data_IF_178395120733
#
_entry.id   IF_178395120733
#
_cell.length_a   1.000
_cell.length_b   1.000
_cell.length_c   1.000
_cell.angle_alpha   90.00
_cell.angle_beta   90.00
_cell.angle_gamma   90.00
#
_symmetry.space_group_name_H-M   'P 1'
#
loop_
_entity.id
_entity.type
_entity.pdbx_description
1 polymer ?
#
# COMPACT_ATOMS: atom_id res chain seq x y z
N UNK A 1 -8.87 23.53 -2.73
CA UNK A 1 -8.79 22.09 -3.23
C UNK A 1 -8.12 21.02 -2.39
N UNK A 2 -8.74 20.01 -1.53
CA UNK A 2 -8.37 19.23 -0.77
C UNK A 2 -7.41 18.08 -1.72
N UNK A 3 -6.29 18.06 -1.54
CA UNK A 3 -5.41 16.89 -2.23
C UNK A 3 -4.96 15.69 -0.96
N UNK A 4 -5.28 14.54 -2.00
CA UNK A 4 -5.07 12.86 -1.23
C UNK A 4 -3.34 12.83 -1.12
N UNK A 5 -2.75 12.39 0.14
CA UNK A 5 -1.58 12.38 0.03
C UNK A 5 -1.49 11.09 0.92
N UNK A 6 -0.46 10.62 0.15
CA UNK A 6 0.18 9.01 0.80
C UNK A 6 1.56 9.34 2.15
N UNK A 7 1.42 8.58 2.84
CA UNK A 7 2.99 9.16 3.65
C UNK A 7 3.38 7.84 3.99
N UNK A 8 4.48 7.40 3.80
CA UNK A 8 4.94 6.08 3.96
C UNK A 8 5.28 5.96 5.70
N UNK A 9 4.87 5.40 6.71
CA UNK A 9 5.11 5.28 8.09
C UNK A 9 6.46 3.99 7.99
N UNK A 10 6.56 3.06 7.21
CA UNK A 10 7.40 2.12 7.27
C UNK A 10 7.40 1.58 6.21
N UNK A 11 8.51 0.62 5.81
CA UNK A 11 8.29 -0.75 4.83
C UNK A 11 9.00 -2.06 4.76
N UNK A 12 9.71 -1.91 5.92
CA UNK A 12 10.14 -3.16 7.21
C UNK A 12 9.58 -4.54 6.53
N UNK A 13 10.03 -6.02 6.28
CA UNK A 13 9.21 -7.18 6.40
C UNK A 13 10.71 -8.22 6.22
N UNK A 14 10.46 -9.42 7.49
CA UNK A 14 9.15 -9.61 8.18
C UNK A 14 9.18 -8.83 9.55
N UNK A 15 10.34 -8.04 9.94
CA UNK A 15 10.36 -7.12 11.17
C UNK A 15 11.04 -6.03 10.85
N UNK A 16 10.72 -5.14 11.74
CA UNK A 16 11.34 -3.61 11.50
C UNK A 16 13.17 -3.73 12.34
N UNK A 17 13.30 -2.27 11.13
CA UNK A 17 14.91 -1.94 11.81
C UNK A 17 14.58 -0.47 12.54
N UNK A 18 15.96 -0.19 12.97
CA UNK A 18 15.63 0.96 14.38
C UNK A 18 15.10 2.39 13.51
N UNK A 19 15.18 2.11 12.14
CA UNK A 19 14.99 3.56 11.31
C UNK A 19 13.82 3.31 10.15
N UNK A 20 13.71 2.33 10.30
CA UNK A 20 12.20 1.59 9.61
C UNK A 20 11.49 0.54 10.08
N UNK A 21 10.24 1.23 10.28
CA UNK A 21 9.11 0.36 11.20
C UNK A 21 8.60 -0.57 9.87
N UNK A 22 8.12 -1.79 10.62
CA UNK A 22 7.20 -3.04 9.32
C UNK A 22 6.16 -2.03 8.66
N UNK A 23 5.69 -2.19 7.47
CA UNK A 23 4.87 -1.79 6.86
C UNK A 23 3.91 -0.95 7.16
N UNK A 24 3.65 0.00 7.16
CA UNK A 24 2.41 0.61 7.00
C UNK A 24 2.67 2.14 6.85
N UNK A 25 1.26 2.32 6.24
CA UNK A 25 1.09 3.82 5.04
C UNK A 25 0.04 4.50 5.31
N UNK A 26 0.06 5.92 5.57
CA UNK A 26 -0.93 6.91 6.06
C UNK A 26 -1.74 7.63 4.84
N UNK A 27 -2.82 7.34 4.38
CA UNK A 27 -3.42 8.10 3.32
C UNK A 27 -4.29 8.98 3.91
N UNK A 28 -4.23 10.50 3.41
CA UNK A 28 -4.58 11.57 4.13
C UNK A 28 -5.75 12.23 2.72
N UNK A 29 -6.90 12.92 3.16
CA UNK A 29 -7.27 13.35 2.29
C UNK A 29 -7.94 15.02 3.13
N UNK A 30 -7.25 15.41 3.97
CA UNK A 30 -7.63 16.70 5.04
C UNK A 30 -7.81 16.22 6.67
N UNK A 31 -7.36 16.77 7.38
CA UNK A 31 -7.78 16.32 9.01
C UNK A 31 -5.85 15.23 9.31
N UNK A 32 -5.02 15.78 9.15
CA UNK A 32 -4.05 15.26 9.74
C UNK A 32 -4.19 15.14 11.45
N UNK A 33 -4.42 15.85 12.22
CA UNK A 33 -3.96 16.33 13.72
C UNK A 33 -4.33 15.22 14.65
N UNK A 34 -5.36 14.33 14.38
CA UNK A 34 -5.74 13.37 14.95
C UNK A 34 -4.71 12.07 15.55
N UNK A 35 -4.09 11.38 14.42
CA UNK A 35 -3.19 10.19 14.53
C UNK A 35 -2.42 9.92 15.61
N UNK A 36 -1.52 11.51 15.86
CA UNK A 36 -0.60 11.73 17.03
C UNK A 36 -0.88 10.88 18.31
N UNK A 37 -2.04 10.42 18.87
CA UNK A 37 -2.54 9.47 19.97
C UNK A 37 -2.42 8.20 20.01
N UNK A 38 -2.64 7.51 18.91
CA UNK A 38 -2.71 6.12 18.40
C UNK A 38 -1.71 5.21 19.23
N UNK A 39 -0.42 5.44 19.70
CA UNK A 39 0.53 4.92 19.50
C UNK A 39 1.68 4.47 21.26
N UNK A 40 0.65 4.60 22.47
CA UNK A 40 0.74 4.55 23.55
C UNK A 40 1.38 3.09 23.79
N UNK A 41 2.57 2.61 24.00
CA UNK A 41 3.55 1.62 24.65
C UNK A 41 2.91 1.63 26.20
N UNK A 42 2.63 0.56 26.55
CA UNK A 42 2.32 -0.21 28.01
C UNK A 42 2.01 -1.16 28.31
N UNK A 43 1.83 -1.97 29.19
CA UNK A 43 1.57 -3.36 29.84
C UNK A 43 0.02 -3.72 29.53
N UNK A 44 -0.58 -3.12 29.32
CA UNK A 44 -2.01 -2.87 29.45
C UNK A 44 -2.56 -2.96 28.09
N UNK A 45 -2.88 -4.15 27.94
CA UNK A 45 -4.10 -3.70 25.91
C UNK A 45 -5.00 -2.60 26.28
N UNK A 46 -4.66 -1.52 25.54
CA UNK A 46 -5.44 -0.10 24.86
C UNK A 46 -6.43 -0.62 24.04
N UNK A 47 -7.50 0.54 24.83
CA UNK A 47 -9.02 -0.23 24.08
C UNK A 47 -9.10 0.51 22.68
N UNK A 48 -8.25 -0.09 21.99
CA UNK A 48 -9.12 0.04 20.40
C UNK A 48 -10.72 0.28 20.21
N UNK A 49 -11.33 -1.28 20.20
CA UNK A 49 -12.22 -1.31 20.31
C UNK A 49 -13.47 -0.10 20.95
N UNK A 50 -12.82 1.02 21.83
CA UNK A 50 -13.56 1.60 22.51
C UNK A 50 -13.52 3.03 21.93
N UNK A 51 -12.65 3.26 21.37
CA UNK A 51 -11.68 4.06 20.52
C UNK A 51 -12.34 4.66 18.99
N UNK A 52 -12.44 3.28 18.17
CA UNK A 52 -12.52 2.79 16.88
C UNK A 52 -13.51 1.99 16.33
N UNK A 53 -14.56 2.27 15.74
CA UNK A 53 -15.55 1.16 15.32
C UNK A 53 -14.02 0.18 14.39
N UNK A 54 -14.57 -1.57 14.03
CA UNK A 54 -13.93 -2.19 13.77
C UNK A 54 -15.06 -2.38 12.80
N UNK A 55 -14.59 -2.42 11.17
CA UNK A 55 -15.34 -3.50 10.22
C UNK A 55 -14.06 -4.13 9.56
N UNK A 56 -14.65 -5.34 9.55
CA UNK A 56 -14.33 -6.51 8.60
C UNK A 56 -14.02 -6.25 7.28
N UNK A 57 -12.86 -6.67 6.60
CA UNK A 57 -13.15 -6.60 5.25
C UNK A 57 -13.62 -7.81 4.33
N UNK A 58 -14.60 -7.64 3.38
CA UNK A 58 -14.43 -8.49 2.57
C UNK A 58 -14.15 -7.89 1.23
N UNK A 59 -14.39 -9.17 0.30
CA UNK A 59 -13.88 -9.10 -1.46
C UNK A 59 -15.46 -8.34 -1.90
N UNK A 60 -14.98 -7.11 -2.65
CA UNK A 60 -15.78 -6.17 -3.11
C UNK A 60 -16.56 -5.07 -2.65
N UNK A 61 -15.67 -4.68 -1.19
CA UNK A 61 -16.26 -4.16 -0.25
C UNK A 61 -15.80 -2.62 -0.67
N UNK A 62 -17.25 -1.99 -0.39
CA UNK A 62 -17.16 -0.27 -0.86
C UNK A 62 -17.52 0.09 0.85
N UNK A 63 -16.43 1.35 0.96
CA UNK A 63 -17.05 2.22 2.45
C UNK A 63 -16.12 3.53 1.49
N UNK A 64 -17.01 4.58 2.78
CA UNK A 64 -16.54 5.50 2.53
C UNK A 64 -15.60 6.49 3.90
N UNK A 65 -14.51 7.01 3.87
CA UNK A 65 -13.63 7.14 5.18
C UNK A 65 -13.60 8.83 5.06
N UNK A 66 -14.26 9.44 5.57
CA UNK A 66 -14.02 11.40 5.25
C UNK A 66 -14.17 11.43 3.72
N UNK A 67 -13.51 12.03 3.33
CA UNK A 67 -13.58 12.67 2.11
C UNK A 67 -12.97 11.38 0.73
N UNK A 68 -12.86 10.42 0.99
CA UNK A 68 -12.08 8.94 0.41
C UNK A 68 -13.37 7.71 0.26
N UNK A 69 -13.44 7.10 -1.01
CA UNK A 69 -14.17 6.22 -1.33
C UNK A 69 -12.75 5.07 -1.11
N UNK A 70 -13.19 3.94 -0.56
CA UNK A 70 -12.22 2.73 -0.83
C UNK A 70 -13.26 1.44 -1.29
N UNK A 71 -12.44 0.96 -2.01
CA UNK A 71 -12.99 -0.68 -2.59
C UNK A 71 -12.02 -1.60 -2.03
N UNK A 72 -12.15 -2.82 -1.67
CA UNK A 72 -11.62 -3.98 -1.39
C UNK A 72 -11.58 -4.78 -2.05
N UNK A 73 -10.38 -5.38 -2.75
CA UNK A 73 -10.16 -6.80 -3.47
C UNK A 73 -9.74 -7.79 -2.89
N UNK A 74 -10.24 -9.30 -2.59
CA UNK A 74 -9.15 -9.99 -2.07
C UNK A 74 -7.98 -10.78 -2.83
N UNK A 75 -6.77 -10.74 -2.42
CA UNK A 75 -5.74 -10.92 -3.03
C UNK A 75 -5.42 -12.13 -3.06
N UNK A 76 -3.92 -13.12 -3.86
CA UNK A 76 -3.36 -14.12 -3.57
C UNK A 76 -2.26 -14.11 -2.43
N UNK A 77 -2.57 -14.71 -1.29
CA UNK A 77 -1.62 -14.29 -0.50
C UNK A 77 -1.74 -15.53 0.61
N UNK A 78 -2.15 -16.68 -0.08
CA UNK A 78 -2.13 -17.93 0.86
C UNK A 78 -3.37 -18.04 2.72
N UNK A 79 -3.23 -16.75 2.52
CA UNK A 79 -4.22 -16.40 3.85
C UNK A 79 -5.18 -15.61 3.29
N UNK A 80 -6.15 -14.98 4.12
CA UNK A 80 -6.90 -13.89 3.58
C UNK A 80 -6.37 -12.07 3.45
N UNK A 81 -6.24 -12.00 2.39
CA UNK A 81 -5.88 -11.01 2.26
C UNK A 81 -6.32 -9.77 0.95
N UNK A 82 -5.95 -8.44 1.20
CA UNK A 82 -6.98 -6.86 0.35
C UNK A 82 -5.92 -6.71 -0.13
N UNK A 83 -6.11 -6.38 -1.90
CA UNK A 83 -5.81 -4.90 -2.34
C UNK A 83 -7.16 -3.89 -2.03
N UNK A 84 -6.24 -2.68 -2.06
CA UNK A 84 -7.29 -1.64 -1.87
C UNK A 84 -7.51 -0.40 -2.70
N UNK A 85 -8.46 0.11 -3.07
CA UNK A 85 -8.69 1.19 -4.05
C UNK A 85 -8.82 2.67 -3.34
N UNK A 86 -8.27 3.71 -3.46
CA UNK A 86 -8.72 4.60 -2.76
C UNK A 86 -9.01 5.73 -3.76
N UNK A 87 -9.97 6.36 -3.88
CA UNK A 87 -10.58 7.54 -4.79
C UNK A 87 -11.16 8.65 -3.70
N UNK A 88 -10.73 9.62 -4.26
CA UNK A 88 -11.00 10.88 -3.58
C UNK A 88 -10.38 12.15 -4.56
N UNK A 89 -10.70 13.42 -4.31
CA UNK A 89 -10.65 14.90 -4.62
C UNK A 89 -10.27 14.36 -6.80
N UNK A 90 -10.85 13.63 -7.34
CA UNK A 90 -10.61 13.12 -8.69
C UNK A 90 -8.96 12.23 -9.00
N UNK A 91 -9.04 11.83 -7.88
CA UNK A 91 -6.91 11.20 -7.70
C UNK A 91 -7.96 9.61 -7.59
N UNK A 92 -7.43 8.42 -7.63
CA UNK A 92 -6.98 7.46 -6.84
C UNK A 92 -5.73 6.45 -6.83
N UNK A 93 -5.27 6.18 -5.61
CA UNK A 93 -4.91 5.39 -5.15
C UNK A 93 -4.85 3.41 -5.16
N UNK A 94 -4.27 2.49 -5.73
CA UNK A 94 -4.01 0.88 -5.23
C UNK A 94 -3.11 0.78 -4.61
N UNK A 95 -3.43 0.65 -2.88
CA UNK A 95 -2.80 -0.28 -2.44
C UNK A 95 -2.92 -2.04 -2.83
N UNK A 96 -1.66 -2.55 -2.62
CA UNK A 96 -1.73 -4.44 -2.89
C UNK A 96 -1.78 -5.11 -1.69
N UNK A 97 -1.66 -4.36 -1.00
CA UNK A 97 -1.49 -5.09 0.17
C UNK A 97 0.02 -6.73 -0.29
N UNK A 98 -0.44 -7.28 0.72
CA UNK A 98 1.22 -8.62 0.59
C UNK A 98 0.22 -9.44 -0.71
N UNK A 99 1.09 -9.97 -1.63
CA UNK A 99 0.33 -10.59 -2.84
C UNK A 99 0.73 -11.15 -3.58
N UNK A 100 0.51 -12.36 -4.32
CA UNK A 100 1.09 -12.84 -5.37
C UNK A 100 0.41 -12.14 -6.76
N UNK A 101 1.13 -12.20 -8.03
CA UNK A 101 0.58 -11.45 -8.72
C UNK A 101 -1.09 -12.27 -8.96
N UNK A 102 -2.22 -11.55 -9.19
CA UNK A 102 -3.50 -12.03 -9.51
C UNK A 102 -4.25 -10.80 -10.00
N UNK A 103 -5.29 -11.82 -11.02
CA UNK A 103 -6.31 -10.35 -11.61
C UNK A 103 -7.09 -9.58 -10.89
N UNK A 104 -6.92 -9.55 -9.67
CA UNK A 104 -8.03 -8.95 -8.95
C UNK A 104 -6.94 -7.91 -8.46
N UNK A 105 -6.14 -8.01 -8.28
CA UNK A 105 -5.42 -6.69 -8.31
C UNK A 105 -5.05 -5.79 -9.85
N UNK A 106 -4.86 -6.76 -10.63
CA UNK A 106 -4.91 -5.99 -11.99
C UNK A 106 -6.24 -4.95 -12.30
N UNK A 107 -7.30 -5.60 -12.08
CA UNK A 107 -8.41 -5.34 -12.20
C UNK A 107 -8.51 -3.78 -11.37
N UNK A 108 -8.01 -4.02 -10.22
CA UNK A 108 -7.95 -2.56 -8.91
C UNK A 108 -7.41 -1.71 -9.56
N UNK A 109 -5.75 -2.09 -10.13
CA UNK A 109 -5.33 -1.07 -10.41
C UNK A 109 -5.44 -0.26 -11.82
N UNK A 110 -6.26 -0.81 -12.49
CA UNK A 110 -6.63 -0.26 -13.80
C UNK A 110 -7.24 1.16 -13.58
N UNK A 111 -6.40 2.02 -14.28
CA UNK A 111 -6.72 3.55 -14.92
C UNK A 111 -6.21 4.47 -13.07
N UNK A 112 -5.81 3.30 -12.22
CA UNK A 112 -5.10 4.30 -11.39
C UNK A 112 -4.14 5.22 -11.07
N UNK A 113 -3.90 6.46 -10.70
CA UNK A 113 -2.90 7.50 -10.95
C UNK A 113 -1.78 6.69 -10.30
N UNK A 114 -1.97 6.26 -9.44
CA UNK A 114 -0.47 5.18 -8.53
C UNK A 114 -1.07 4.11 -7.91
N UNK A 115 -0.18 2.87 -8.09
CA UNK A 115 0.07 1.51 -7.67
C UNK A 115 1.20 1.50 -6.62
N UNK A 116 0.79 1.31 -5.47
CA UNK A 116 1.54 0.93 -4.53
C UNK A 116 2.04 -0.67 -4.42
N UNK A 117 3.08 -1.13 -4.92
CA UNK A 117 3.14 -2.62 -4.65
C UNK A 117 4.09 -3.14 -4.23
N UNK A 118 3.84 -4.32 -3.46
CA UNK A 118 5.03 -5.01 -2.82
C UNK A 118 5.74 -5.55 -3.85
N UNK A 119 7.21 -6.47 -3.48
CA UNK A 119 8.22 -6.61 -3.95
C UNK A 119 8.94 -7.88 -3.01
N UNK A 120 7.75 -8.91 -2.22
CA UNK A 120 8.18 -9.85 -1.13
C UNK A 120 9.21 -10.59 -1.60
N UNK A 121 9.09 -11.10 -2.82
CA UNK A 121 10.80 -12.01 -3.61
C UNK A 121 10.16 -13.01 -3.99
N UNK A 122 10.65 -14.18 -4.36
CA UNK A 122 10.49 -15.00 -4.63
C UNK A 122 9.47 -16.36 -4.47
N UNK A 123 8.83 -15.88 -2.83
CA UNK A 123 7.80 -16.58 -2.34
C UNK A 123 7.09 -16.50 -3.36
N UNK A 124 6.35 -17.75 -3.34
CA UNK A 124 4.41 -18.20 -4.32
C UNK A 124 3.79 -17.09 -4.10
N UNK A 125 3.71 -16.66 -2.84
CA UNK A 125 2.68 -15.54 -1.64
C UNK A 125 2.61 -14.06 -2.08
N UNK A 126 4.13 -13.92 -2.65
CA UNK A 126 4.48 -12.30 -3.14
C UNK A 126 4.73 -12.14 -4.63
N UNK A 127 5.08 -10.81 -4.64
CA UNK A 127 5.44 -10.45 -5.75
C UNK A 127 7.13 -10.24 -6.18
N UNK A 128 7.44 -10.49 -7.15
CA UNK A 128 9.33 -10.17 -7.38
C UNK A 128 9.15 -8.75 -7.97
N UNK A 129 9.41 -8.37 -7.97
CA UNK A 129 9.68 -6.95 -8.55
C UNK A 129 9.47 -6.86 -9.77
N UNK A 130 10.12 -7.59 -10.65
CA UNK A 130 9.59 -7.68 -11.95
C UNK A 130 7.87 -7.91 -11.97
N UNK A 131 7.62 -8.84 -11.59
CA UNK A 131 5.90 -8.86 -11.27
C UNK A 131 5.28 -7.71 -10.70
N UNK A 132 5.68 -6.62 -9.89
CA UNK A 132 5.52 -5.94 -9.83
C UNK A 132 5.21 -4.54 -10.87
N UNK A 133 5.98 -4.26 -11.50
CA UNK A 133 6.15 -3.75 -12.87
C UNK A 133 5.24 -4.29 -13.88
N UNK A 134 4.79 -6.06 -13.97
CA UNK A 134 3.49 -6.24 -14.79
C UNK A 134 2.23 -5.78 -14.63
N UNK A 135 1.85 -5.85 -13.10
CA UNK A 135 1.13 -5.71 -12.31
C UNK A 135 0.60 -4.01 -12.47
N UNK A 136 1.67 -2.90 -12.60
CA UNK A 136 1.53 -1.74 -13.17
C UNK A 136 0.85 -1.16 -14.47
N UNK A 137 0.73 -2.35 -15.18
CA UNK A 137 0.26 -1.95 -16.89
C UNK A 137 -0.64 -1.43 -17.01
N UNK A 138 -1.62 -1.13 -15.90
CA UNK A 138 -2.92 -0.32 -16.29
C UNK A 138 -2.60 1.68 -15.28
N UNK A 139 -1.65 1.14 -14.58
CA UNK A 139 -1.67 2.57 -13.77
C UNK A 139 -0.76 3.68 -14.40
N UNK A 140 -0.68 4.41 -13.74
CA UNK A 140 0.12 5.79 -13.83
C UNK A 140 0.98 6.21 -13.67
N UNK A 141 1.34 5.32 -12.31
CA UNK A 141 2.76 5.30 -11.55
C UNK A 141 2.87 4.00 -11.31
N UNK A 142 3.87 3.92 -10.73
CA UNK A 142 4.52 2.97 -10.02
C UNK A 142 5.37 2.89 -8.49
N UNK A 143 4.96 2.56 -7.65
CA UNK A 143 5.71 2.87 -6.19
C UNK A 143 6.04 1.42 -5.91
N UNK A 144 7.53 1.16 -5.56
CA UNK A 144 7.82 -0.52 -5.43
C UNK A 144 7.80 -0.09 -3.87
N UNK A 145 7.13 -0.90 -3.13
CA UNK A 145 7.36 -0.97 -1.55
C UNK A 145 7.42 -2.87 -1.11
N UNK A 146 7.51 -2.99 0.17
CA UNK A 146 7.63 -4.37 0.96
C UNK A 146 8.38 -4.64 0.52
N UNK A 147 9.77 -4.34 0.15
CA UNK A 147 11.08 -4.67 -0.65
C UNK A 147 12.23 -5.89 0.31
N UNK A 148 12.12 -7.04 0.29
CA UNK A 148 12.34 -8.15 0.91
C UNK A 148 14.13 -8.19 0.27
N UNK A 149 14.96 -8.37 1.42
CA UNK A 149 16.46 -8.58 1.75
C UNK A 149 16.64 -9.73 0.39
N UNK A 150 17.70 -9.71 0.06
CA UNK A 150 18.90 -9.16 0.16
C UNK A 150 18.74 -7.88 -0.65
N UNK A 151 18.14 -7.50 -2.06
CA UNK A 151 18.06 -6.87 -2.93
C UNK A 151 17.56 -4.92 -2.23
N UNK A 152 18.29 -4.03 -2.56
CA UNK A 152 17.90 -2.98 -2.53
C UNK A 152 16.71 -1.84 -3.08
N UNK A 153 15.93 -1.33 -2.31
CA UNK A 153 14.55 -0.85 -2.84
C UNK A 153 14.68 -0.07 -3.93
N UNK A 154 16.30 0.74 -4.53
CA UNK A 154 15.85 0.84 -5.81
C UNK A 154 16.51 -0.35 -6.65
N UNK A 155 16.84 -0.76 -6.82
CA UNK A 155 17.41 -2.08 -7.13
C UNK A 155 15.91 -2.74 -7.58
N UNK A 156 15.12 -2.89 -6.68
CA UNK A 156 13.76 -3.78 -7.26
C UNK A 156 13.15 -2.62 -7.66
N UNK A 157 13.06 -1.51 -7.80
CA UNK A 157 12.59 -0.29 -8.70
C UNK A 157 13.04 -0.30 -10.13
N UNK A 158 13.99 -0.60 -10.35
CA UNK A 158 15.12 -0.70 -11.29
C UNK A 158 14.68 -1.93 -11.92
N UNK A 159 14.64 -3.04 -11.70
CA UNK A 159 14.04 -4.42 -12.13
C UNK A 159 12.11 -4.10 -12.42
N UNK A 160 11.48 -3.78 -11.66
CA UNK A 160 10.05 -3.22 -12.22
C UNK A 160 9.87 -2.78 -13.11
N UNK A 161 11.06 -1.22 -13.68
CA UNK A 161 10.97 -1.23 -15.02
C UNK A 161 11.69 -1.23 -15.95
N UNK A 162 12.22 -2.71 -15.64
CA UNK A 162 11.68 -3.39 -17.53
C UNK A 162 11.24 -3.99 -17.66
N UNK A 163 9.83 -4.02 -16.38
CA UNK A 163 8.45 -4.65 -17.21
C UNK A 163 7.91 -3.46 -17.60
N UNK A 164 7.75 -2.01 -17.23
CA UNK A 164 6.43 -1.21 -16.86
C UNK A 164 7.55 -0.33 -17.62
N UNK A 165 6.73 0.52 -18.18
CA UNK A 165 7.05 1.60 -19.13
C UNK A 165 6.78 3.44 -18.47
N UNK A 166 6.08 2.56 -17.50
CA UNK A 166 5.71 3.94 -16.66
C UNK A 166 6.60 4.26 -15.40
N UNK A 167 5.96 6.09 -14.79
CA UNK A 167 7.26 5.95 -13.82
C UNK A 167 7.28 4.88 -12.82
N UNK A 168 8.31 4.83 -12.38
CA UNK A 168 8.88 3.52 -11.27
C UNK A 168 9.66 4.33 -10.19
N UNK A 169 9.18 4.25 -9.33
CA UNK A 169 9.96 4.70 -8.01
C UNK A 169 9.67 3.50 -6.55
N UNK A 170 10.27 3.83 -5.34
CA UNK A 170 10.42 3.41 -4.25
C UNK A 170 10.00 4.14 -3.25
N UNK A 171 9.81 3.08 -2.31
CA UNK A 171 8.78 3.96 -1.05
C UNK A 171 10.06 4.58 -0.08
N UNK A 172 10.24 4.99 0.53
CA UNK A 172 11.04 5.75 1.34
C UNK A 172 10.48 6.14 2.88
N UNK A 173 10.21 5.96 3.82
CA UNK A 173 9.90 6.09 5.42
C UNK A 173 10.22 7.78 5.41
N UNK A 174 8.85 8.59 5.64
CA UNK A 174 9.25 9.55 5.57
C UNK A 174 8.93 10.49 4.20
N UNK A 175 8.87 9.71 2.76
CA UNK A 175 8.45 10.19 1.73
C UNK A 175 7.10 10.58 1.25
N UNK A 176 6.65 11.71 0.92
CA UNK A 176 5.40 12.26 0.72
C UNK A 176 5.07 11.84 -0.51
N UNK A 177 4.08 11.54 -1.53
CA UNK A 177 4.04 11.38 -2.77
C UNK A 177 2.15 12.40 -2.87
N UNK A 178 2.45 13.55 -3.49
CA UNK A 178 1.26 14.10 -4.22
C UNK A 178 0.59 13.57 -5.16
N UNK A 179 -1.20 13.25 -5.53
CA UNK A 179 -1.18 12.93 -6.53
C UNK A 179 -2.33 13.54 -7.00
#
# INVERSE_FOLDING_TARGET
MVDLQLTVLGCATPYPAADNPCSGYLVTSGAADRLAGFLTNGPRRSPIESAFEITELYDGQTATVGGVELTSRAVEHGLPAFGVRVEGAGRSLVYSGDTAPCAALSELADGCDVLLCEAGGDDPAHHTAEQAGDSAAGAGRLIVTHVARPIAPAEAAARAATRYDGPVEYAVPGATYRM
#
